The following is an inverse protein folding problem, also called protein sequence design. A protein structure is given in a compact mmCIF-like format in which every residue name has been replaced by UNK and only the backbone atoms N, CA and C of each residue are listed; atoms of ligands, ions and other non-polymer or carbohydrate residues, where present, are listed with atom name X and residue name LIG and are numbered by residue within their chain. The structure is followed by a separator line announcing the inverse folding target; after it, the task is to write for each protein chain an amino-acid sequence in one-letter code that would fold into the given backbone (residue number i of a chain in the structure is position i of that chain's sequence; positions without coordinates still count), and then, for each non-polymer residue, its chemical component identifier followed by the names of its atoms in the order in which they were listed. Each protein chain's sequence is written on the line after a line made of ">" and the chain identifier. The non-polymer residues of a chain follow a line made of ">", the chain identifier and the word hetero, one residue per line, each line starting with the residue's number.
data_IF_678022694044
#
_entry.id   IF_678022694044
#
_cell.length_a   1.000
_cell.length_b   1.000
_cell.length_c   1.000
_cell.angle_alpha   90.00
_cell.angle_beta   90.00
_cell.angle_gamma   90.00
#
_symmetry.space_group_name_H-M   'P 1'
#
loop_
_entity.id
_entity.type
_entity.pdbx_description
1 polymer ?
#
# COMPACT_ATOMS: atom_id res chain seq x y z
N UNK A 1 16.21 -2.23 -13.39
CA UNK A 1 15.72 -2.41 -12.51
C UNK A 1 14.78 -3.41 -12.35
N UNK A 2 14.74 -4.22 -10.99
CA UNK A 2 13.72 -5.06 -11.06
C UNK A 2 12.73 -4.20 -10.58
N UNK A 3 11.27 -4.66 -10.99
CA UNK A 3 9.82 -3.73 -10.52
C UNK A 3 8.77 -4.91 -10.46
N UNK A 4 7.91 -4.81 -9.34
CA UNK A 4 6.69 -5.40 -9.06
C UNK A 4 5.70 -4.93 -9.42
N UNK A 5 4.79 -4.83 -10.32
CA UNK A 5 3.48 -4.60 -10.27
C UNK A 5 2.27 -5.13 -10.03
N UNK A 6 1.61 -4.68 -9.35
CA UNK A 6 -0.17 -4.98 -8.44
C UNK A 6 0.27 -6.23 -7.80
N UNK A 7 1.05 -6.23 -7.07
CA UNK A 7 1.64 -7.52 -6.31
C UNK A 7 0.71 -7.30 -4.63
N UNK A 8 0.06 -8.03 -4.35
CA UNK A 8 -0.47 -7.93 -3.49
C UNK A 8 0.20 -8.63 -2.13
N UNK A 9 0.02 -7.62 -1.21
CA UNK A 9 0.85 -7.65 0.13
C UNK A 9 -0.21 -7.45 1.36
N UNK A 10 0.71 -7.33 2.08
CA UNK A 10 0.10 -6.71 3.99
C UNK A 10 0.73 -5.50 4.72
N UNK A 11 -0.24 -4.56 4.70
CA UNK A 11 0.56 -3.37 5.76
C UNK A 11 1.30 -4.18 6.68
N UNK A 12 2.36 -3.71 7.11
CA UNK A 12 3.03 -4.19 8.22
C UNK A 12 3.16 -2.83 9.25
N UNK A 13 2.48 -1.74 9.06
CA UNK A 13 2.45 -0.65 9.58
C UNK A 13 2.26 0.57 8.58
N UNK A 14 1.45 1.38 9.02
CA UNK A 14 1.62 2.52 8.50
C UNK A 14 1.06 4.11 9.45
N UNK A 15 2.18 5.24 9.55
CA UNK A 15 1.98 6.07 10.40
C UNK A 15 1.55 7.42 9.39
N UNK A 16 0.20 7.23 9.32
CA UNK A 16 -0.73 8.21 9.23
C UNK A 16 -0.39 10.01 9.66
N UNK A 17 0.73 10.04 10.69
CA UNK A 17 1.14 11.29 10.93
C UNK A 17 2.67 11.89 10.09
N UNK A 18 3.37 11.03 10.06
CA UNK A 18 4.13 11.08 9.39
C UNK A 18 4.46 11.04 7.96
N UNK A 19 3.35 10.35 7.19
CA UNK A 19 2.80 9.74 5.84
C UNK A 19 3.57 9.02 5.49
N UNK A 20 4.26 8.04 6.20
CA UNK A 20 5.13 6.62 5.76
C UNK A 20 4.62 5.37 6.09
N UNK A 21 5.03 4.45 5.91
CA UNK A 21 4.98 2.77 6.14
C UNK A 21 5.61 1.90 5.64
N UNK A 22 5.65 0.21 5.86
CA UNK A 22 5.86 -0.55 5.34
C UNK A 22 4.93 -1.85 5.01
N UNK A 23 5.08 -1.83 3.58
CA UNK A 23 4.19 -3.52 3.31
C UNK A 23 5.36 -4.53 3.24
N UNK A 24 4.65 -5.66 4.05
CA UNK A 24 4.88 -6.52 3.67
C UNK A 24 4.95 -7.68 2.51
N UNK A 25 6.00 -7.83 1.31
CA UNK A 25 5.77 -8.51 0.28
C UNK A 25 5.53 -9.77 0.01
N UNK A 26 5.78 -10.08 -0.98
CA UNK A 26 6.07 -11.80 -0.96
C UNK A 26 7.07 -12.13 -0.66
N UNK A 27 7.39 -12.91 0.02
CA UNK A 27 8.67 -13.71 0.81
C UNK A 27 9.54 -12.68 1.77
N UNK A 28 8.21 -12.15 2.70
CA UNK A 28 8.50 -11.20 4.12
C UNK A 28 9.38 -10.64 3.34
N UNK A 29 9.04 -9.40 2.50
CA UNK A 29 9.72 -8.42 2.13
C UNK A 29 9.69 -7.22 2.54
N UNK A 30 10.45 -6.49 3.16
CA UNK A 30 9.97 -5.18 3.58
C UNK A 30 9.91 -3.91 2.29
N UNK A 31 8.91 -3.75 1.76
CA UNK A 31 8.35 -2.68 0.77
C UNK A 31 8.13 -1.34 1.38
N UNK A 32 8.84 -0.17 1.04
CA UNK A 32 8.76 1.37 1.96
C UNK A 32 7.50 1.83 0.56
N UNK A 33 6.11 2.30 1.96
CA UNK A 33 5.45 3.01 1.15
C UNK A 33 5.06 4.51 1.42
N UNK A 34 5.30 5.41 0.85
CA UNK A 34 4.75 6.92 1.10
C UNK A 34 3.50 7.49 1.03
N UNK A 35 3.22 8.41 1.48
CA UNK A 35 1.27 8.88 1.39
C UNK A 35 1.21 9.03 -0.32
N UNK A 36 2.49 9.44 -0.91
CA UNK A 36 2.55 10.02 -2.09
C UNK A 36 2.14 8.99 -3.27
N UNK A 37 2.21 7.76 -2.78
CA UNK A 37 2.08 6.39 -3.94
C UNK A 37 0.91 5.63 -3.50
N UNK A 38 -0.04 6.25 -2.26
CA UNK A 38 -1.22 6.05 -2.16
C UNK A 38 -1.93 6.33 -3.06
N UNK A 39 -2.90 5.49 -3.67
CA UNK A 39 -3.85 5.92 -4.52
C UNK A 39 -5.51 5.35 -4.00
N UNK A 40 -5.90 6.87 -3.68
CA UNK A 40 -7.25 6.73 -2.93
C UNK A 40 -7.97 7.63 -3.23
N UNK A 41 -9.02 7.35 -4.10
CA UNK A 41 -10.23 8.44 -4.49
C UNK A 41 -11.19 9.20 -3.83
N UNK A 42 -11.05 9.16 -2.27
CA UNK A 42 -11.60 9.87 -1.81
C UNK A 42 -10.89 10.27 -0.20
N UNK A 43 -10.83 11.16 0.66
CA UNK A 43 -9.96 11.48 1.84
C UNK A 43 -8.88 11.29 2.15
N UNK A 44 -8.41 10.86 3.18
CA UNK A 44 -6.60 10.88 3.86
C UNK A 44 -6.33 9.34 3.16
N UNK A 45 -5.11 9.70 2.57
CA UNK A 45 -4.37 8.77 1.40
C UNK A 45 -3.46 7.95 2.96
N UNK A 46 -4.05 6.95 3.48
CA UNK A 46 -3.86 5.99 4.73
C UNK A 46 -4.46 4.76 4.49
N UNK A 47 -3.36 3.96 5.18
CA UNK A 47 -3.62 2.18 5.26
C UNK A 47 -3.58 1.95 6.82
N UNK A 48 -4.60 1.11 6.42
CA UNK A 48 -4.38 0.54 8.13
C UNK A 48 -3.81 -0.86 8.31
N UNK A 49 -2.44 -1.14 9.65
CA UNK A 49 -1.94 -2.48 10.25
C UNK A 49 -2.66 -3.56 9.39
N UNK A 50 -1.93 -4.49 8.89
CA UNK A 50 -2.89 -5.73 9.08
C UNK A 50 -3.65 -5.75 7.49
N UNK A 51 -3.63 -4.59 6.84
CA UNK A 51 -4.75 -4.43 5.69
C UNK A 51 -4.03 -5.14 4.31
N UNK A 52 -4.88 -5.80 3.61
CA UNK A 52 -4.68 -6.49 2.41
C UNK A 52 -4.57 -5.20 1.62
N UNK A 53 -3.14 -5.11 1.05
CA UNK A 53 -3.24 -4.16 -0.43
C UNK A 53 -2.77 -4.59 -1.25
N UNK A 54 -2.81 -3.89 -2.79
CA UNK A 54 -2.31 -4.22 -3.62
C UNK A 54 -1.36 -2.92 -4.01
N UNK A 55 0.08 -3.31 -4.38
CA UNK A 55 1.10 -2.32 -4.40
C UNK A 55 1.49 -2.45 -5.81
N UNK A 56 2.21 -1.90 -6.04
CA UNK A 56 3.54 -1.43 -7.07
C UNK A 56 4.52 -0.95 -6.34
N UNK A 57 6.06 -1.87 -6.67
CA UNK A 57 7.23 -1.46 -5.95
C UNK A 57 8.58 -1.76 -6.86
N UNK A 58 9.65 -0.60 -7.24
CA UNK A 58 10.64 -0.79 -7.48
C UNK A 58 11.77 -0.88 -6.91
N UNK A 59 12.75 -1.87 -7.02
CA UNK A 59 13.84 -2.20 -6.51
C UNK A 59 15.09 -1.38 -6.56
N UNK A 60 15.50 -0.45 -5.89
CA UNK A 60 16.46 0.55 -5.90
C UNK A 60 17.82 0.03 -5.08
N UNK A 61 19.18 0.71 -4.92
CA UNK A 61 20.12 0.75 -4.18
C UNK A 61 19.67 0.74 -2.82
N UNK A 62 18.90 0.94 -2.61
CA UNK A 62 18.10 1.03 -1.24
C UNK A 62 17.14 -0.10 -0.48
N UNK A 63 16.85 -0.97 -1.24
CA UNK A 63 16.03 -1.62 -1.31
C UNK A 63 14.68 -1.57 -2.05
N UNK A 64 13.29 -1.89 -1.84
CA UNK A 64 12.06 -1.80 -2.57
C UNK A 64 11.50 -0.50 -1.81
N UNK A 65 11.06 0.73 -3.34
CA UNK A 65 10.28 1.40 -2.59
C UNK A 65 8.60 1.30 -3.74
N UNK A 66 7.35 1.31 -2.74
CA UNK A 66 6.30 1.49 -3.63
C UNK A 66 6.20 1.97 -4.40
N UNK A 67 5.64 2.49 -6.02
CA UNK A 67 5.58 3.49 -6.26
C UNK A 67 3.92 3.88 -5.98
N UNK A 68 3.45 2.85 -5.91
CA UNK A 68 1.65 2.91 -5.99
C UNK A 68 1.20 1.92 -5.36
N UNK A 69 0.32 2.20 -4.37
CA UNK A 69 -0.22 1.28 -2.96
C UNK A 69 -2.13 1.40 -2.79
N UNK A 70 -2.73 0.71 -2.58
CA UNK A 70 -4.20 0.72 -3.24
C UNK A 70 -4.38 -0.38 -2.05
N UNK A 71 -5.68 0.05 -1.14
CA UNK A 71 -6.13 -0.92 0.00
C UNK A 71 -7.52 -2.41 -1.04
N UNK A 72 -6.77 -2.89 -0.91
CA UNK A 72 -7.73 -3.95 -1.92
C UNK A 72 -9.26 -4.61 -0.88
N UNK A 73 -9.09 -3.88 0.42
CA UNK A 73 -9.98 -4.09 1.12
C UNK A 73 -11.23 -3.43 0.62
N UNK A 74 -12.39 -4.26 -0.10
CA UNK A 74 -13.51 -3.87 -0.62
C UNK A 74 -14.86 -3.96 -0.04
N UNK A 75 -14.84 -2.83 0.95
CA UNK A 75 -15.70 -2.04 1.37
C UNK A 75 -16.95 -1.39 0.92
N UNK A 76 -16.55 -1.77 -0.44
CA UNK A 76 -17.63 -1.53 -1.87
C UNK A 76 -19.04 -2.17 -1.45
N UNK A 77 -19.12 -2.48 -0.24
CA UNK A 77 -20.45 -3.20 -0.53
C UNK A 77 -21.67 -3.15 0.56
N UNK A 78 -22.45 -1.65 0.79
CA UNK A 78 -23.25 -1.23 1.30
C UNK A 78 -23.29 0.32 1.59
N UNK A 79 -23.13 1.08 0.17
CA UNK A 79 -24.54 2.13 0.43
C UNK A 79 -24.71 3.06 -0.75
N UNK A 80 -25.75 2.01 -1.09
CA UNK A 80 -26.41 2.11 -2.05
C UNK A 80 -27.88 1.70 -2.22
N UNK A 81 -28.84 2.35 -0.62
CA UNK A 81 -29.78 1.47 -1.05
C UNK A 81 -31.25 2.26 -0.68
N UNK A 82 -31.57 2.97 -2.07
CA UNK A 82 -32.97 3.43 -1.72
C UNK A 82 -32.93 4.69 -0.80
#
# INVERSE_FOLDING_TARGET
>A
METLNDVHGEVKWFDARKGFGFIIGPDNQDIFVHFSAIEQNEGFRTLKDGEPVLYSATKSEKGWSATMAKATNRAEVSTTSA
#
